data_IF_153697358604
#
_entry.id   IF_153697358604
#
_cell.length_a   1.000
_cell.length_b   1.000
_cell.length_c   1.000
_cell.angle_alpha   90.00
_cell.angle_beta   90.00
_cell.angle_gamma   90.00
#
_symmetry.space_group_name_H-M   'P 1'
#
loop_
_entity.id
_entity.type
_entity.pdbx_description
1 polymer ?
#
# COMPACT_ATOMS: atom_id res chain seq x y z
N UNK A 1 -6.53 7.20 -28.73
CA UNK A 1 -6.91 6.67 -28.24
C UNK A 1 -6.29 6.37 -27.37
N UNK A 2 -6.66 5.74 -27.06
CA UNK A 2 -6.59 5.67 -25.85
C UNK A 2 -5.34 6.21 -25.04
N UNK A 3 -5.71 5.81 -24.76
CA UNK A 3 -5.31 6.33 -23.72
C UNK A 3 -4.82 5.07 -23.02
N UNK A 4 -3.87 4.96 -22.56
CA UNK A 4 -3.43 3.92 -22.20
C UNK A 4 -3.53 3.79 -20.82
N UNK A 5 -4.16 3.32 -20.06
CA UNK A 5 -4.12 3.05 -18.64
C UNK A 5 -2.84 2.68 -18.52
N UNK A 6 -2.33 3.09 -17.30
CA UNK A 6 -1.29 3.32 -16.76
C UNK A 6 -1.80 1.64 -15.47
N UNK A 7 -1.68 1.10 -15.58
CA UNK A 7 -1.77 0.06 -14.06
C UNK A 7 -0.99 0.64 -13.17
N UNK A 8 -1.59 0.54 -12.52
CA UNK A 8 -0.43 0.76 -10.83
C UNK A 8 -0.08 -0.70 -10.80
N UNK A 9 0.77 -0.73 -9.91
CA UNK A 9 0.96 -2.06 -9.23
C UNK A 9 0.56 -2.55 -8.22
N UNK A 10 0.36 -3.01 -7.67
CA UNK A 10 -0.89 -3.76 -6.50
C UNK A 10 -0.01 -3.03 -5.07
N UNK A 11 -0.85 -3.03 -4.16
CA UNK A 11 -0.27 -2.91 -3.05
C UNK A 11 0.85 -3.61 -2.77
N UNK A 12 1.89 -3.53 -1.88
CA UNK A 12 3.09 -4.75 -1.39
C UNK A 12 2.95 -4.20 0.03
N UNK A 13 3.65 -5.13 0.54
CA UNK A 13 4.72 -5.23 1.99
C UNK A 13 5.86 -5.37 1.96
N UNK A 14 6.43 -4.45 2.84
CA UNK A 14 7.94 -3.92 2.64
C UNK A 14 8.40 -3.93 3.79
N UNK A 15 9.83 -4.37 4.16
CA UNK A 15 10.35 -3.75 5.51
C UNK A 15 10.12 -2.40 6.25
N UNK A 16 9.43 -2.46 7.04
CA UNK A 16 10.00 -0.84 8.18
C UNK A 16 10.96 -0.56 7.60
N UNK A 17 11.30 0.96 7.10
CA UNK A 17 12.65 1.64 7.38
C UNK A 17 13.24 1.96 9.03
N UNK A 18 12.16 2.62 9.47
CA UNK A 18 12.23 3.02 10.78
C UNK A 18 12.94 2.12 11.77
N UNK A 19 14.40 2.25 12.22
CA UNK A 19 14.91 1.92 12.97
C UNK A 19 14.47 1.53 14.51
N UNK A 20 13.34 2.62 14.72
CA UNK A 20 13.01 2.09 16.10
C UNK A 20 11.77 0.59 15.42
N UNK A 21 11.22 0.94 14.87
CA UNK A 21 10.56 0.06 14.45
C UNK A 21 11.05 -1.54 13.40
N UNK A 22 12.59 -1.60 13.72
CA UNK A 22 13.03 -3.03 12.86
C UNK A 22 12.35 -4.02 13.24
N UNK A 23 12.36 -5.13 12.02
CA UNK A 23 11.89 -6.07 12.09
C UNK A 23 10.27 -6.17 11.99
N UNK A 24 9.49 -5.17 11.45
CA UNK A 24 7.98 -5.00 11.72
C UNK A 24 8.39 -4.72 10.20
N UNK A 25 6.97 -5.06 9.27
CA UNK A 25 6.79 -4.60 8.08
C UNK A 25 5.45 -3.58 7.90
N UNK A 26 5.41 -3.39 6.81
CA UNK A 26 4.31 -2.12 6.35
C UNK A 26 3.65 -2.45 5.19
N UNK A 27 2.50 -1.98 4.62
CA UNK A 27 2.29 -2.08 3.32
C UNK A 27 2.27 -0.49 2.72
N UNK A 28 2.66 -0.46 1.06
CA UNK A 28 2.75 0.18 0.70
C UNK A 28 1.45 0.02 -0.57
N UNK A 29 0.93 1.35 -0.80
CA UNK A 29 0.42 1.33 -2.14
C UNK A 29 0.79 2.55 -2.68
N UNK A 30 0.83 2.17 -3.97
CA UNK A 30 1.31 3.08 -5.08
C UNK A 30 0.09 3.92 -5.72
N UNK A 31 0.20 5.13 -5.66
CA UNK A 31 -0.95 5.88 -5.92
C UNK A 31 -0.66 6.79 -7.27
N UNK A 32 -1.51 7.33 -8.19
CA UNK A 32 -1.32 7.62 -9.44
C UNK A 32 -0.62 9.18 -9.18
N UNK A 33 0.38 9.31 -9.72
CA UNK A 33 0.80 10.96 -10.18
C UNK A 33 1.31 11.02 -8.51
N UNK A 34 1.93 10.02 -7.90
CA UNK A 34 2.45 10.29 -7.10
C UNK A 34 4.09 9.53 -7.16
N UNK A 35 5.25 9.66 -6.82
CA UNK A 35 6.50 9.32 -7.23
C UNK A 35 7.12 8.55 -6.06
N UNK A 36 5.89 8.24 -4.70
CA UNK A 36 6.44 7.37 -3.86
C UNK A 36 5.23 6.92 -3.18
N UNK A 37 4.45 5.95 -2.76
CA UNK A 37 3.67 5.56 -2.68
C UNK A 37 2.71 5.64 -1.10
N UNK A 38 1.84 5.47 -0.76
CA UNK A 38 1.51 6.08 0.49
C UNK A 38 1.66 5.13 1.39
N UNK A 39 2.19 5.00 2.64
CA UNK A 39 2.61 4.08 3.32
C UNK A 39 0.86 4.26 4.77
N UNK A 40 0.37 2.30 4.40
CA UNK A 40 -0.05 2.50 5.34
C UNK A 40 -0.16 2.52 6.46
N UNK A 41 -0.85 3.06 7.76
CA UNK A 41 -0.52 3.42 9.34
C UNK A 41 -0.28 1.60 10.38
N UNK A 42 0.09 0.93 9.61
CA UNK A 42 -0.32 -0.26 9.93
C UNK A 42 1.13 -0.94 10.35
N UNK A 43 1.44 -2.14 11.63
CA UNK A 43 3.03 -2.67 11.22
C UNK A 43 2.66 -3.76 11.60
N UNK A 44 3.37 -4.59 10.54
CA UNK A 44 2.82 -6.10 11.20
C UNK A 44 4.28 -6.84 11.68
N UNK A 45 4.06 -7.65 12.31
CA UNK A 45 5.23 -8.34 12.21
C UNK A 45 6.03 -9.55 11.96
N UNK A 46 5.37 -9.65 10.21
CA UNK A 46 5.95 -10.40 9.48
C UNK A 46 5.68 -10.19 8.31
N UNK A 47 6.15 -10.32 7.22
CA UNK A 47 5.75 -9.94 5.88
C UNK A 47 4.66 -11.09 5.25
N UNK A 48 4.40 -11.70 5.62
CA UNK A 48 2.87 -12.64 5.11
C UNK A 48 2.17 -11.96 6.12
N UNK A 49 1.98 -12.00 7.54
CA UNK A 49 0.90 -11.02 8.11
C UNK A 49 0.46 -9.75 7.53
N UNK A 50 1.62 -8.91 6.91
CA UNK A 50 1.53 -8.14 5.74
C UNK A 50 0.63 -8.15 4.53
N UNK A 51 1.15 -9.05 4.00
CA UNK A 51 0.49 -9.65 2.65
C UNK A 51 -0.55 -10.32 2.60
N UNK A 52 -1.35 -10.70 4.27
CA UNK A 52 -2.54 -11.93 4.25
C UNK A 52 -3.32 -10.12 4.80
N UNK A 53 -3.00 -9.27 4.95
CA UNK A 53 -3.92 -8.04 5.23
C UNK A 53 -4.19 -7.39 3.90
N UNK A 54 -3.24 -7.12 2.82
CA UNK A 54 -3.53 -6.68 1.81
C UNK A 54 -4.62 -7.49 1.24
N UNK A 55 -4.79 -8.75 1.06
CA UNK A 55 -6.01 -9.48 0.61
C UNK A 55 -6.86 -9.87 1.55
N UNK A 56 -6.98 -9.63 2.40
CA UNK A 56 -8.70 -9.66 3.46
C UNK A 56 -8.99 -8.65 3.17
N UNK A 57 -10.61 -8.43 3.88
CA UNK A 57 -11.93 -7.75 3.01
C UNK A 57 -11.03 -6.24 3.76
N UNK A 58 -10.65 -6.35 4.93
CA UNK A 58 -10.39 -5.11 5.30
C UNK A 58 -9.41 -4.41 4.80
N UNK A 59 -8.56 -4.90 4.14
CA UNK A 59 -7.24 -4.66 3.88
C UNK A 59 -7.13 -3.93 2.10
N UNK A 60 -8.45 -4.72 1.44
CA UNK A 60 -9.01 -4.65 0.25
C UNK A 60 -9.62 -2.71 0.35
N UNK A 61 -10.61 -2.63 1.37
CA UNK A 61 -11.32 -1.88 1.63
C UNK A 61 -10.35 -0.59 2.00
N UNK A 62 -9.21 -0.93 2.87
CA UNK A 62 -8.68 0.13 2.75
C UNK A 62 -7.75 1.03 2.03
N UNK A 63 -7.35 0.11 0.93
CA UNK A 63 -6.56 0.50 0.09
C UNK A 63 -7.29 0.97 -0.90
N UNK A 64 -8.71 0.57 -1.02
CA UNK A 64 -9.48 1.69 -2.20
C UNK A 64 -9.67 2.72 -1.79
N UNK A 65 -10.08 2.79 -0.24
CA UNK A 65 -9.86 4.42 0.04
C UNK A 65 -8.73 5.05 0.04
N UNK A 66 -8.13 4.36 0.29
CA UNK A 66 -6.47 5.38 -0.22
C UNK A 66 -6.54 5.91 -1.11
N UNK A 67 -6.62 4.89 -3.11
CA UNK A 67 -6.98 5.47 -4.00
C UNK A 67 -7.88 6.00 -4.21
N UNK A 68 -9.17 5.87 -3.95
CA UNK A 68 -10.17 6.89 -4.00
C UNK A 68 -9.88 7.80 -3.47
N UNK A 69 -9.22 8.81 -2.25
CA UNK A 69 -8.52 9.70 -1.77
C UNK A 69 -7.64 10.71 -2.34
N UNK A 70 -6.85 9.93 -3.27
CA UNK A 70 -5.87 10.06 -3.73
C UNK A 70 -5.85 10.66 -4.93
N UNK A 71 -7.41 10.17 -5.41
CA UNK A 71 -8.20 10.58 -7.05
C UNK A 71 -8.48 11.94 -6.82
N UNK A 72 -9.03 12.18 -5.57
CA UNK A 72 -9.72 13.33 -5.67
C UNK A 72 -8.98 14.20 -5.51
N UNK A 73 -7.93 14.79 -5.81
CA UNK A 73 -7.29 15.82 -5.84
C UNK A 73 -6.65 15.79 -7.54
#
# INVERSE_FOLDING_TARGET
MKKKERKLPPAYAAETRDTRLAGTFEVLVPVPERNKPHRVPLQFPTQMAAENWIHSPEGKEAIADILADAQKN
#
